data_IF_088838156285
#
_entry.id   IF_088838156285
#
_cell.length_a   1.000
_cell.length_b   1.000
_cell.length_c   1.000
_cell.angle_alpha   90.00
_cell.angle_beta   90.00
_cell.angle_gamma   90.00
#
_symmetry.space_group_name_H-M   'P 1'
#
loop_
_entity.id
_entity.type
_entity.pdbx_description
1 polymer ?
#
# COMPACT_ATOMS: atom_id res chain seq x y z
N UNK A 1 11.75 -27.02 -8.04
CA UNK A 1 12.10 -26.00 -9.04
C UNK A 1 12.46 -24.62 -8.68
N UNK A 2 11.40 -24.29 -7.80
CA UNK A 2 12.01 -22.65 -6.98
C UNK A 2 13.05 -22.11 -6.42
N UNK A 3 13.72 -23.20 -6.25
CA UNK A 3 15.31 -22.91 -5.35
C UNK A 3 16.43 -22.69 -6.14
N UNK A 4 16.00 -23.25 -7.26
CA UNK A 4 17.39 -22.98 -8.26
C UNK A 4 16.96 -21.48 -9.32
N UNK A 5 15.95 -21.28 -9.28
CA UNK A 5 15.90 -20.19 -9.21
C UNK A 5 16.35 -18.38 -8.79
N UNK A 6 16.06 -18.77 -7.09
CA UNK A 6 16.40 -18.57 -5.99
C UNK A 6 18.24 -17.98 -6.03
N UNK A 7 19.19 -19.44 -6.65
CA UNK A 7 20.36 -19.08 -6.58
C UNK A 7 20.66 -18.63 -7.77
N UNK A 8 19.79 -18.10 -9.15
CA UNK A 8 20.30 -17.76 -10.29
C UNK A 8 19.49 -16.13 -10.07
N UNK A 9 18.64 -15.73 -9.12
CA UNK A 9 18.35 -14.48 -9.05
C UNK A 9 19.58 -13.62 -8.11
N UNK A 10 20.55 -14.20 -7.18
CA UNK A 10 21.68 -14.29 -6.41
C UNK A 10 22.57 -14.08 -7.33
N UNK A 11 23.00 -14.66 -7.99
CA UNK A 11 23.63 -14.22 -9.16
C UNK A 11 23.88 -13.39 -10.46
N UNK A 12 22.55 -13.32 -10.73
CA UNK A 12 22.36 -11.71 -11.21
C UNK A 12 22.66 -10.90 -10.68
N UNK A 13 22.18 -10.46 -9.10
CA UNK A 13 22.03 -9.55 -8.53
C UNK A 13 23.34 -9.29 -8.22
N UNK A 14 24.25 -10.45 -7.83
CA UNK A 14 25.62 -10.19 -7.77
C UNK A 14 26.32 -9.71 -8.61
N UNK A 15 26.00 -10.06 -10.21
CA UNK A 15 26.81 -9.04 -11.00
C UNK A 15 26.25 -7.58 -11.49
N UNK A 16 24.62 -7.15 -10.73
CA UNK A 16 24.31 -5.62 -10.93
C UNK A 16 25.33 -4.65 -10.22
N UNK A 17 25.49 -3.84 -10.83
CA UNK A 17 25.96 -2.72 -10.19
C UNK A 17 25.17 -1.70 -8.92
N UNK A 18 26.16 -1.25 -8.38
CA UNK A 18 25.97 -0.87 -6.53
C UNK A 18 24.36 -0.19 -6.26
N UNK A 19 24.48 0.65 -7.59
CA UNK A 19 23.12 2.03 -7.71
C UNK A 19 21.99 1.00 -8.09
N UNK A 20 21.88 -0.12 -8.75
CA UNK A 20 21.14 -0.96 -9.48
C UNK A 20 20.42 -1.95 -8.45
N UNK A 21 21.51 -2.32 -7.16
CA UNK A 21 21.41 -3.33 -6.51
C UNK A 21 20.69 -2.46 -4.98
N UNK A 22 20.97 -0.97 -5.10
CA UNK A 22 20.19 -0.02 -3.91
C UNK A 22 19.12 0.09 -4.28
N UNK A 23 18.29 -0.17 -5.30
CA UNK A 23 16.96 0.01 -5.70
C UNK A 23 16.28 -1.30 -5.26
N UNK A 24 16.41 -2.29 -4.60
CA UNK A 24 15.72 -3.66 -4.28
C UNK A 24 15.08 -3.45 -3.46
N UNK A 25 15.41 -2.53 -2.27
CA UNK A 25 14.59 -2.34 -1.40
C UNK A 25 12.76 -1.88 -1.55
N UNK A 26 13.50 -0.64 -2.34
CA UNK A 26 12.12 0.56 -2.94
C UNK A 26 11.44 -0.70 -3.98
N UNK A 27 12.10 -1.23 -4.97
CA UNK A 27 11.31 -2.06 -6.01
C UNK A 27 10.18 -3.21 -5.18
N UNK A 28 10.57 -3.74 -3.45
CA UNK A 28 10.78 -4.95 -3.31
C UNK A 28 9.22 -4.72 -2.71
N UNK A 29 9.59 -3.53 -1.80
CA UNK A 29 8.14 -3.04 -1.50
C UNK A 29 7.11 -2.22 -1.80
N UNK A 30 7.10 -2.42 -2.98
CA UNK A 30 5.79 -2.09 -3.83
C UNK A 30 5.25 -3.28 -4.19
N UNK A 31 6.32 -4.52 -3.98
CA UNK A 31 5.52 -5.97 -4.97
C UNK A 31 5.48 -6.64 -3.82
N UNK A 32 5.48 -6.64 -2.72
CA UNK A 32 5.12 -7.39 -1.84
C UNK A 32 4.19 -6.97 -0.71
N UNK A 33 3.34 -7.29 -0.43
CA UNK A 33 2.21 -7.18 0.40
C UNK A 33 2.04 -8.16 1.59
N UNK A 34 2.03 -7.38 2.84
CA UNK A 34 2.43 -8.05 4.11
C UNK A 34 1.07 -8.07 5.50
N UNK A 35 0.55 -8.33 5.42
CA UNK A 35 -0.40 -8.58 6.46
C UNK A 35 0.05 -9.11 7.72
N UNK A 36 -0.71 -8.65 8.99
CA UNK A 36 -0.02 -9.56 10.63
C UNK A 36 -0.03 -10.71 10.37
N UNK A 37 -0.85 -11.29 9.89
CA UNK A 37 -0.87 -13.15 10.14
C UNK A 37 -0.90 -13.88 9.22
N UNK A 38 -0.47 -13.33 8.28
CA UNK A 38 -0.65 -13.94 6.56
C UNK A 38 0.77 -14.27 6.06
N UNK A 39 0.63 -14.95 5.13
CA UNK A 39 2.43 -15.35 4.57
C UNK A 39 2.41 -13.92 3.54
N UNK A 40 3.31 -13.82 3.18
CA UNK A 40 3.51 -12.37 2.03
C UNK A 40 2.72 -13.03 1.15
N UNK A 41 2.26 -11.91 0.32
CA UNK A 41 1.73 -12.14 -0.68
C UNK A 41 2.10 -10.98 -1.92
N UNK A 42 1.88 -11.41 -2.89
CA UNK A 42 2.10 -10.69 -4.29
C UNK A 42 1.50 -9.36 -4.29
N UNK A 43 2.13 -8.12 -4.48
CA UNK A 43 1.57 -7.00 -4.99
C UNK A 43 1.56 -6.29 -6.57
N UNK A 44 0.25 -6.11 -6.99
CA UNK A 44 0.64 -5.83 -8.56
C UNK A 44 1.25 -4.41 -8.41
N UNK A 45 2.60 -3.82 -9.13
CA UNK A 45 2.57 -2.27 -9.33
C UNK A 45 2.41 -2.09 -10.53
N UNK A 46 2.10 -0.64 -10.83
CA UNK A 46 2.28 0.09 -12.80
C UNK A 46 3.93 0.22 -12.54
N UNK A 47 4.30 0.03 -13.78
CA UNK A 47 5.34 0.74 -14.07
C UNK A 47 5.91 1.56 -14.29
N UNK A 48 4.57 2.38 -14.20
CA UNK A 48 4.65 4.07 -14.30
C UNK A 48 5.34 4.63 -13.52
N UNK A 49 5.32 3.90 -12.06
CA UNK A 49 5.40 4.53 -10.26
C UNK A 49 6.99 4.58 -10.20
N UNK A 50 7.61 3.47 -11.52
CA UNK A 50 9.15 3.42 -11.34
C UNK A 50 9.97 4.23 -12.09
N UNK A 51 9.07 4.78 -13.34
CA UNK A 51 9.84 5.61 -14.34
C UNK A 51 10.98 6.71 -14.03
N UNK A 52 10.54 7.69 -12.69
CA UNK A 52 11.91 8.27 -12.13
C UNK A 52 12.81 7.65 -11.95
N UNK A 53 12.80 6.31 -11.52
CA UNK A 53 14.48 5.97 -10.97
C UNK A 53 14.97 4.61 -12.06
N UNK A 54 15.87 5.39 -12.46
CA UNK A 54 16.80 4.65 -13.71
C UNK A 54 17.04 2.86 -13.37
N UNK A 55 17.51 3.37 -11.77
CA UNK A 55 17.97 1.77 -11.20
C UNK A 55 17.20 0.97 -10.67
N UNK A 56 15.85 1.59 -10.39
CA UNK A 56 14.71 0.16 -10.60
C UNK A 56 14.38 0.09 -11.36
N UNK A 57 14.15 0.76 -12.54
CA UNK A 57 14.17 0.10 -13.97
C UNK A 57 14.66 -0.99 -14.68
N UNK A 58 16.15 -0.54 -14.47
CA UNK A 58 16.99 -1.74 -14.48
C UNK A 58 16.78 -2.79 -13.73
N UNK A 59 16.75 -2.50 -12.79
CA UNK A 59 16.67 -3.78 -11.77
C UNK A 59 15.72 -4.85 -12.32
N UNK A 60 13.86 -3.52 -12.84
CA UNK A 60 13.09 -4.74 -12.91
C UNK A 60 13.08 -5.22 -14.23
N UNK A 61 13.83 -4.92 -14.97
CA UNK A 61 14.12 -5.40 -16.91
C UNK A 61 15.67 -6.42 -15.97
N UNK A 62 16.23 -6.41 -15.20
CA UNK A 62 17.22 -7.86 -15.06
C UNK A 62 16.70 -8.96 -14.72
N UNK A 63 15.65 -8.73 -13.46
CA UNK A 63 14.72 -9.30 -13.07
C UNK A 63 13.49 -9.82 -13.68
N UNK A 64 12.96 -9.20 -14.45
CA UNK A 64 12.03 -9.75 -15.47
C UNK A 64 12.78 -10.71 -16.97
N UNK A 65 13.88 -10.81 -17.19
CA UNK A 65 14.32 -10.62 -18.28
C UNK A 65 14.12 -12.01 -18.29
N UNK A 66 14.68 -13.09 -19.53
CA UNK A 66 14.60 -14.49 -19.89
C UNK A 66 15.47 -15.04 -19.30
N UNK A 67 16.76 -14.39 -18.36
CA UNK A 67 17.58 -15.16 -17.61
C UNK A 67 17.41 -15.25 -15.87
N UNK A 68 16.60 -14.80 -15.79
CA UNK A 68 16.11 -14.74 -14.34
C UNK A 68 14.59 -14.17 -14.48
N UNK A 69 13.46 -15.45 -14.36
CA UNK A 69 12.37 -14.96 -14.24
C UNK A 69 11.54 -14.59 -13.02
N UNK A 70 12.05 -13.81 -11.92
CA UNK A 70 11.63 -13.70 -10.68
C UNK A 70 10.62 -12.68 -10.78
N UNK A 71 10.54 -11.75 -11.86
CA UNK A 71 9.34 -10.47 -12.11
C UNK A 71 9.12 -10.96 -13.26
N UNK A 72 7.72 -10.80 -13.18
CA UNK A 72 6.61 -10.89 -14.76
C UNK A 72 5.96 -9.22 -14.90
N UNK A 73 6.17 -8.95 -16.28
CA UNK A 73 5.36 -7.66 -16.57
C UNK A 73 4.48 -8.18 -17.54
N UNK A 74 3.11 -7.72 -17.23
CA UNK A 74 1.72 -7.81 -17.91
C UNK A 74 0.82 -6.82 -18.23
N UNK A 75 0.56 -6.31 -19.26
CA UNK A 75 -0.20 -5.33 -19.72
C UNK A 75 0.59 -4.96 -21.23
N UNK A 76 0.18 -3.95 -21.58
CA UNK A 76 0.33 -3.20 -22.62
C UNK A 76 1.16 -2.08 -22.46
N UNK A 77 2.49 -1.52 -23.48
CA UNK A 77 3.73 -0.25 -23.06
C UNK A 77 2.48 0.54 -22.37
N UNK A 78 1.53 1.25 -22.27
CA UNK A 78 1.16 2.21 -21.24
C UNK A 78 0.55 1.72 -20.11
N UNK A 79 -0.03 0.66 -20.00
CA UNK A 79 -0.69 -0.15 -18.58
C UNK A 79 0.26 -1.50 -17.96
N UNK A 80 1.65 -1.49 -18.23
CA UNK A 80 2.51 -2.25 -17.99
C UNK A 80 2.69 -2.49 -16.24
N UNK A 81 2.23 -3.29 -15.71
CA UNK A 81 2.12 -4.10 -14.40
C UNK A 81 3.46 -5.08 -14.25
N UNK A 82 4.15 -4.91 -12.74
CA UNK A 82 5.21 -5.61 -12.47
C UNK A 82 4.67 -6.61 -11.65
N UNK A 83 4.59 -8.06 -11.35
CA UNK A 83 4.37 -8.72 -10.22
C UNK A 83 5.64 -10.00 -9.77
N UNK A 84 5.61 -10.19 -9.05
CA UNK A 84 6.73 -11.27 -8.33
C UNK A 84 5.89 -12.60 -9.26
N UNK A 85 6.21 -13.01 -10.02
CA UNK A 85 6.11 -14.53 -10.47
C UNK A 85 5.36 -15.76 -10.02
N UNK A 86 5.76 -15.85 -8.76
CA UNK A 86 5.23 -16.81 -7.62
C UNK A 86 5.66 -16.69 -6.60
N UNK A 87 4.68 -16.60 -5.68
CA UNK A 87 4.60 -16.64 -3.78
C UNK A 87 5.81 -17.86 -3.67
N UNK A 88 6.45 -18.63 -4.40
CA UNK A 88 7.27 -19.73 -4.14
C UNK A 88 8.49 -18.66 -3.84
N UNK A 89 8.85 -17.71 -4.54
CA UNK A 89 10.61 -16.91 -4.39
C UNK A 89 10.60 -16.91 -3.07
N UNK A 90 9.15 -16.09 -2.82
CA UNK A 90 9.31 -15.56 -0.75
C UNK A 90 10.34 -16.78 0.33
N UNK A 91 9.76 -17.61 -0.19
CA UNK A 91 10.22 -19.05 0.83
C UNK A 91 11.73 -19.28 0.10
N UNK A 92 11.89 -19.45 -1.49
CA UNK A 92 13.06 -20.25 -1.59
C UNK A 92 14.05 -19.13 -2.06
N UNK A 93 13.72 -17.90 -1.96
CA UNK A 93 15.07 -16.98 -2.66
C UNK A 93 15.51 -16.12 -1.10
N UNK A 94 16.46 -16.47 -0.28
CA UNK A 94 17.22 -15.87 0.41
C UNK A 94 17.22 -15.19 1.15
N UNK A 95 17.86 -13.94 -0.29
CA UNK A 95 18.07 -12.72 -0.43
C UNK A 95 16.41 -11.68 -0.02
N UNK A 96 15.63 -11.96 -0.31
CA UNK A 96 14.15 -12.10 -0.63
C UNK A 96 13.46 -12.28 0.50
N UNK A 97 13.43 -13.39 1.55
CA UNK A 97 13.21 -14.15 2.47
C UNK A 97 13.92 -13.22 3.75
N UNK A 98 14.97 -13.00 3.84
CA UNK A 98 15.85 -12.12 4.80
C UNK A 98 15.27 -10.47 5.01
N UNK A 99 15.06 -9.99 3.46
CA UNK A 99 14.79 -9.12 3.70
C UNK A 99 12.92 -8.38 4.19
N UNK A 100 12.04 -9.75 3.48
CA UNK A 100 10.87 -9.34 4.28
C UNK A 100 10.72 -9.94 6.06
N UNK A 101 11.91 -10.64 6.14
CA UNK A 101 11.81 -10.57 7.98
C UNK A 101 12.71 -9.62 8.39
N UNK A 102 13.19 -8.87 7.93
CA UNK A 102 13.78 -7.34 8.26
C UNK A 102 13.01 -6.24 8.10
N UNK A 103 12.27 -5.98 6.65
CA UNK A 103 11.28 -5.23 6.84
C UNK A 103 9.68 -5.15 7.21
N UNK A 104 9.55 -6.23 7.58
CA UNK A 104 8.37 -6.40 7.97
C UNK A 104 7.84 -5.48 8.83
N UNK A 105 8.63 -5.30 9.74
CA UNK A 105 7.84 -4.23 10.64
C UNK A 105 7.67 -2.75 10.03
N UNK A 106 8.33 -2.09 8.86
CA UNK A 106 7.89 -1.29 8.10
C UNK A 106 7.06 -1.32 7.28
N UNK A 107 7.25 -2.29 6.50
CA UNK A 107 6.27 -2.67 5.64
C UNK A 107 4.80 -2.54 6.00
N UNK A 108 4.56 -3.35 7.04
CA UNK A 108 3.14 -3.27 7.74
C UNK A 108 2.61 -1.66 8.30
N UNK A 109 3.64 -0.66 8.58
CA UNK A 109 3.31 0.52 8.98
C UNK A 109 2.90 1.44 8.05
N UNK A 110 3.65 0.57 6.41
CA UNK A 110 2.89 1.21 5.60
C UNK A 110 1.65 1.09 4.91
N UNK A 111 1.50 -0.52 5.13
CA UNK A 111 0.14 -0.72 4.58
C UNK A 111 -1.09 -0.25 5.89
N UNK A 112 -0.71 -0.29 7.05
CA UNK A 112 -1.72 0.55 8.21
C UNK A 112 -1.65 1.70 7.69
N UNK A 113 -0.42 2.63 7.25
CA UNK A 113 -1.17 3.85 6.54
C UNK A 113 -1.84 4.26 5.10
N UNK A 114 -1.44 3.13 4.53
CA UNK A 114 -1.84 3.78 2.97
C UNK A 114 -3.53 3.20 3.45
N UNK A 115 -4.12 2.28 4.21
CA UNK A 115 -5.58 2.13 4.85
C UNK A 115 -6.38 3.11 5.29
N UNK A 116 -5.21 3.71 6.26
CA UNK A 116 -5.68 4.69 7.25
C UNK A 116 -6.10 6.18 6.26
N UNK A 117 -4.94 6.15 5.25
CA UNK A 117 -5.39 6.86 4.12
C UNK A 117 -6.40 7.02 3.31
N UNK A 118 -6.76 5.82 2.78
CA UNK A 118 -7.72 5.05 1.90
C UNK A 118 -8.91 5.06 2.81
N UNK A 119 -9.37 5.04 4.04
CA UNK A 119 -10.58 5.09 5.01
C UNK A 119 -11.03 6.66 5.23
N UNK A 120 -10.51 7.59 5.72
CA UNK A 120 -9.90 8.91 5.30
C UNK A 120 -10.28 9.72 4.38
N UNK A 121 -9.51 9.10 2.80
CA UNK A 121 -10.68 9.36 1.33
C UNK A 121 -12.08 9.88 1.44
N UNK A 122 -12.22 7.91 1.83
CA UNK A 122 -13.51 7.50 1.40
C UNK A 122 -15.06 8.46 2.42
N UNK A 123 -14.17 8.55 3.50
CA UNK A 123 -15.13 9.55 4.94
C UNK A 123 -15.27 11.16 4.79
N UNK A 124 -13.91 11.22 3.57
CA UNK A 124 -13.57 12.85 3.06
C UNK A 124 -15.11 13.17 1.94
N UNK A 125 -15.26 11.64 1.27
CA UNK A 125 -16.44 11.71 -0.07
C UNK A 125 -17.66 12.01 0.84
N UNK A 126 -17.96 11.43 1.84
CA UNK A 126 -19.01 11.06 2.65
C UNK A 126 -19.59 11.94 3.23
N UNK A 127 -18.53 13.06 3.75
CA UNK A 127 -19.06 14.11 4.45
C UNK A 127 -19.01 15.20 3.14
N UNK A 128 -18.52 15.33 1.93
CA UNK A 128 -18.70 16.17 1.25
C UNK A 128 -20.13 15.75 0.49
N UNK A 129 -20.69 14.66 0.18
CA UNK A 129 -21.55 14.17 0.06
C UNK A 129 -23.07 14.78 0.87
N UNK A 130 -22.39 14.58 2.53
CA UNK A 130 -23.82 14.93 3.33
C UNK A 130 -24.24 16.72 3.76
N UNK A 131 -22.91 17.49 3.15
CA UNK A 131 -23.03 18.46 2.86
C UNK A 131 -23.91 19.44 1.69
N UNK A 132 -23.71 18.18 0.69
CA UNK A 132 -24.80 18.58 -0.70
C UNK A 132 -25.99 18.40 -0.37
N UNK A 133 -26.43 17.48 0.55
CA UNK A 133 -27.85 17.34 1.08
C UNK A 133 -28.01 18.36 1.51
N UNK A 134 -27.54 18.89 2.68
CA UNK A 134 -27.56 19.51 3.91
C UNK A 134 -27.79 21.08 2.83
N UNK A 135 -27.32 21.73 2.33
CA UNK A 135 -27.61 22.96 0.84
C UNK A 135 -28.67 22.42 0.21
N UNK A 136 -29.04 21.47 -0.63
CA UNK A 136 -30.32 21.34 -1.32
C UNK A 136 -31.59 21.08 -0.61
N UNK A 137 -31.62 21.10 0.93
CA UNK A 137 -32.77 21.55 1.85
C UNK A 137 -33.18 23.04 1.66
N UNK A 138 -31.72 24.04 2.10
CA UNK A 138 -31.77 24.93 1.58
C UNK A 138 -32.45 25.83 0.87
N UNK A 139 -32.66 25.53 -0.30
CA UNK A 139 -33.17 26.08 -1.42
C UNK A 139 -34.61 25.82 -1.67
N UNK A 140 -35.39 25.22 -0.95
CA UNK A 140 -36.88 25.17 -0.82
C UNK A 140 -37.10 25.49 0.01
N UNK A 141 -38.07 27.33 0.32
CA UNK A 141 -38.71 28.00 1.35
C UNK A 141 -39.84 26.98 1.96
N UNK A 142 -39.73 26.80 2.95
CA UNK A 142 -40.77 26.50 4.02
C UNK A 142 -40.87 27.48 5.01
N UNK A 143 -41.51 28.66 4.92
CA UNK A 143 -42.12 29.27 5.88
C UNK A 143 -42.82 28.40 6.77
N UNK A 144 -42.81 27.42 8.07
CA UNK A 144 -43.40 27.81 8.74
C UNK A 144 -42.18 26.97 10.17
N UNK A 145 -42.28 27.94 10.78
CA UNK A 145 -41.62 27.23 12.04
C UNK A 145 -42.49 26.27 12.65
N UNK A 146 -42.15 25.54 12.87
CA UNK A 146 -42.67 24.55 14.73
C UNK A 146 -41.54 23.50 14.71
N UNK A 147 -40.25 23.95 15.39
CA UNK A 147 -40.08 23.03 16.77
C UNK A 147 -39.84 21.75 16.48
N UNK A 148 -38.52 21.07 16.96
CA UNK A 148 -38.53 19.72 17.58
C UNK A 148 -36.37 19.99 18.16
N UNK A 149 -36.46 20.50 18.77
CA UNK A 149 -35.36 19.60 19.85
C UNK A 149 -34.17 20.19 19.45
N UNK A 150 -33.43 20.93 20.08
CA UNK A 150 -31.95 21.25 20.46
C UNK A 150 -31.80 20.32 21.63
N UNK A 151 -31.19 19.17 21.59
CA UNK A 151 -30.81 18.08 23.13
C UNK A 151 -29.57 17.07 22.25
N UNK A 152 -29.01 16.63 23.09
CA UNK A 152 -27.56 17.14 23.60
C UNK A 152 -26.67 15.97 23.85
N UNK A 153 -25.06 16.91 23.38
CA UNK A 153 -23.87 15.81 23.79
C UNK A 153 -22.96 16.66 24.66
N UNK A 154 -23.61 16.01 26.27
CA UNK A 154 -22.55 16.43 27.02
C UNK A 154 -22.31 17.31 27.76
N UNK A 155 -22.36 17.51 28.89
CA UNK A 155 -21.73 17.93 30.01
C UNK A 155 -21.62 16.80 31.07
N UNK A 156 -21.08 15.59 31.04
CA UNK A 156 -19.85 14.63 31.63
C UNK A 156 -19.23 15.22 32.26
N UNK A 157 -18.66 16.53 32.83
CA UNK A 157 -17.50 16.70 33.43
C UNK A 157 -17.95 17.67 34.16
N UNK A 158 -18.34 17.79 35.75
CA UNK A 158 -18.33 18.67 37.06
C UNK A 158 -18.17 17.52 38.16
N UNK A 159 -17.46 16.70 38.48
CA UNK A 159 -17.55 16.11 39.43
C UNK A 159 -16.42 16.71 40.16
N UNK A 160 -16.59 17.42 41.27
CA UNK A 160 -16.30 17.67 42.94
C UNK A 160 -17.31 18.49 43.77
N UNK A 161 -17.11 18.26 44.60
CA UNK A 161 -17.70 19.15 45.98
C UNK A 161 -18.83 18.56 46.79
N UNK A 162 -19.34 17.86 47.54
CA UNK A 162 -18.97 17.94 49.16
C UNK A 162 -19.78 16.78 49.60
N UNK A 163 -18.55 15.88 50.43
CA UNK A 163 -18.84 15.74 51.97
C UNK A 163 -19.80 16.64 52.84
N UNK A 164 -20.98 16.00 53.24
CA UNK A 164 -20.71 15.70 54.57
C UNK A 164 -21.79 14.91 55.15
#
# INVERSE_FOLDING_TARGET
MAGAIGTQADQLMAGLAIDVRSAFDNVFAELVHLERERPPTRKRASCARFIPDKAANHLIDALAGPDCRVLVKSGNERDSVVEVAHEKLFVAWHKLKDWIESSGVDLRLIDYAEEAATRWHDLGGYLHELWRYERAVDSTGLSSIQEVAVCSTRQAAASTADAH
#
